data_IF_511763782085
#
_entry.id   IF_511763782085
#
_cell.length_a   1.000
_cell.length_b   1.000
_cell.length_c   1.000
_cell.angle_alpha   90.00
_cell.angle_beta   90.00
_cell.angle_gamma   90.00
#
_symmetry.space_group_name_H-M   'P 1'
#
loop_
_entity.id
_entity.type
_entity.pdbx_description
1 polymer ?
#
# COMPACT_ATOMS: atom_id res chain seq x y z
N UNK A 1 14.54 -10.69 10.80
CA UNK A 1 14.90 -9.62 10.74
C UNK A 1 14.34 -8.43 11.25
N UNK A 2 14.76 -7.33 12.38
CA UNK A 2 14.01 -6.11 12.92
C UNK A 2 13.43 -5.60 12.08
N UNK A 3 12.23 -5.64 11.69
CA UNK A 3 11.62 -4.40 10.44
C UNK A 3 11.93 -3.03 11.13
N UNK A 4 12.69 -2.16 10.92
CA UNK A 4 13.02 -0.85 11.23
C UNK A 4 12.04 0.01 10.58
N UNK A 5 11.08 -0.09 9.62
CA UNK A 5 10.27 0.89 9.34
C UNK A 5 8.35 0.38 9.02
N UNK A 6 7.34 1.43 9.91
CA UNK A 6 6.45 1.07 10.20
C UNK A 6 5.93 2.21 8.86
N UNK A 7 5.08 1.92 7.83
CA UNK A 7 4.37 2.42 7.11
C UNK A 7 3.08 3.19 7.42
N UNK A 8 3.33 4.35 7.60
CA UNK A 8 2.32 5.31 8.31
C UNK A 8 1.49 6.27 7.16
N UNK A 9 0.39 6.12 6.03
CA UNK A 9 -0.09 6.61 5.41
C UNK A 9 -0.92 8.03 6.01
N UNK A 10 -0.96 9.05 5.78
CA UNK A 10 -1.86 10.08 5.91
C UNK A 10 -3.15 9.69 4.90
N UNK A 11 -4.36 10.62 5.47
CA UNK A 11 -5.58 10.28 4.57
C UNK A 11 -5.61 10.63 3.00
N UNK A 12 -4.98 11.46 2.86
CA UNK A 12 -4.82 12.43 1.83
C UNK A 12 -3.88 11.52 0.42
N UNK A 13 -2.82 10.61 1.08
CA UNK A 13 -1.97 9.78 0.29
C UNK A 13 -2.67 8.22 0.32
N UNK A 14 -4.00 7.77 1.54
CA UNK A 14 -4.54 6.58 1.29
C UNK A 14 -5.56 6.92 -0.07
N UNK A 15 -6.29 7.81 -0.05
CA UNK A 15 -7.20 8.69 -0.77
C UNK A 15 -6.56 8.66 -2.03
N UNK A 16 -5.11 9.21 -2.47
CA UNK A 16 -4.72 9.14 -3.64
C UNK A 16 -4.22 7.64 -4.22
N UNK A 17 -4.08 6.84 -3.39
CA UNK A 17 -3.41 5.45 -3.86
C UNK A 17 -4.66 4.60 -4.08
N UNK A 18 -6.20 5.15 -2.99
CA UNK A 18 -7.36 3.94 -3.52
C UNK A 18 -7.68 4.60 -5.01
N UNK A 19 -7.81 6.04 -5.25
CA UNK A 19 -7.98 6.44 -6.36
C UNK A 19 -7.60 6.01 -7.57
N UNK A 20 -5.83 5.38 -7.27
CA UNK A 20 -5.08 4.90 -8.61
C UNK A 20 -5.56 3.66 -8.95
N UNK A 21 -6.06 2.58 -7.64
CA UNK A 21 -6.22 1.50 -7.65
C UNK A 21 -7.71 1.65 -8.47
N UNK A 22 -8.56 2.27 -7.66
CA UNK A 22 -9.99 2.42 -8.70
C UNK A 22 -10.07 2.63 -9.88
N UNK A 23 -9.33 3.47 -10.41
CA UNK A 23 -9.39 3.90 -11.54
C UNK A 23 -7.98 3.24 -12.79
N UNK A 24 -7.29 2.19 -12.27
CA UNK A 24 -6.90 1.49 -12.45
C UNK A 24 -5.48 2.59 -13.45
N UNK A 25 -5.21 3.93 -12.37
CA UNK A 25 -4.69 4.97 -12.92
C UNK A 25 -2.93 4.75 -13.29
N UNK A 26 -2.59 4.57 -14.76
CA UNK A 26 -1.16 4.04 -14.72
C UNK A 26 -0.86 2.99 -14.83
N UNK A 27 0.33 2.44 -15.31
CA UNK A 27 0.95 1.16 -15.39
C UNK A 27 0.63 0.25 -14.41
N UNK A 28 -0.05 -1.05 -14.89
CA UNK A 28 -0.15 -2.28 -13.83
C UNK A 28 0.61 -2.85 -12.82
N UNK A 29 1.87 -1.77 -13.08
CA UNK A 29 3.17 -2.29 -11.56
C UNK A 29 2.62 -1.01 -10.42
N UNK A 30 2.24 0.24 -11.29
CA UNK A 30 2.16 1.41 -10.55
C UNK A 30 0.63 1.05 -9.59
N UNK A 31 -0.78 0.49 -10.27
CA UNK A 31 -1.19 -0.34 -9.69
C UNK A 31 -1.14 -1.07 -8.52
N UNK A 32 -0.21 -2.40 -8.53
CA UNK A 32 -0.02 -3.16 -7.98
C UNK A 32 1.06 -2.18 -6.57
N UNK A 33 2.04 -1.51 -6.83
CA UNK A 33 2.65 -0.76 -5.72
C UNK A 33 1.39 -0.25 -4.86
N UNK A 34 0.49 0.83 -5.48
CA UNK A 34 -0.38 1.39 -4.67
C UNK A 34 -1.05 0.38 -3.73
N UNK A 35 -1.28 -0.87 -3.93
CA UNK A 35 -2.79 -1.71 -3.49
C UNK A 35 -1.39 -2.27 -2.26
N UNK A 36 0.11 -2.74 -2.40
CA UNK A 36 1.05 -2.64 -1.84
C UNK A 36 1.13 -1.41 -0.25
N UNK A 37 1.24 -0.72 -1.00
CA UNK A 37 1.20 0.77 -0.04
C UNK A 37 -0.20 0.53 1.42
N UNK A 38 -0.94 0.78 0.12
CA UNK A 38 -2.37 0.66 1.33
C UNK A 38 -2.51 -0.81 2.04
N UNK A 39 -2.13 -2.04 1.64
CA UNK A 39 -2.12 -3.09 2.91
C UNK A 39 -0.87 -3.05 3.88
N UNK A 40 0.28 -2.72 3.70
CA UNK A 40 1.31 -2.27 4.25
C UNK A 40 1.02 -1.15 5.64
N UNK A 41 -0.05 -0.28 5.22
CA UNK A 41 -0.62 1.22 5.93
C UNK A 41 -0.73 0.43 7.54
N UNK A 42 -0.19 1.16 8.85
CA UNK A 42 -0.17 1.09 9.71
C UNK A 42 -1.42 1.29 10.09
N UNK A 43 -1.78 1.83 9.53
CA UNK A 43 -3.76 2.59 10.20
C UNK A 43 -4.54 1.81 9.55
N UNK A 44 -4.31 0.92 8.78
CA UNK A 44 -5.28 -0.47 7.70
C UNK A 44 -5.08 -1.36 8.48
N UNK A 45 -4.35 -2.03 7.39
CA UNK A 45 -4.48 -3.85 7.78
C UNK A 45 -3.24 -4.00 8.48
N UNK A 46 -2.19 -3.37 8.54
CA UNK A 46 -1.13 -3.50 9.19
C UNK A 46 -0.09 -4.68 8.71
N UNK A 47 -0.10 -5.27 7.06
CA UNK A 47 0.21 -6.17 6.89
C UNK A 47 1.95 -6.43 7.37
N UNK A 48 2.19 -7.59 7.58
CA UNK A 48 3.88 -7.80 7.93
C UNK A 48 4.00 -8.05 6.53
N UNK A 49 5.25 -7.68 6.03
CA UNK A 49 5.83 -7.83 4.74
C UNK A 49 5.61 -9.45 3.98
N UNK A 50 5.76 -10.11 4.91
CA UNK A 50 5.13 -11.39 4.39
C UNK A 50 4.21 -11.83 3.70
N UNK A 51 3.03 -11.06 4.29
CA UNK A 51 1.82 -10.99 3.62
C UNK A 51 1.88 -9.56 2.50
N UNK A 52 2.58 -8.61 2.04
CA UNK A 52 2.28 -8.07 1.00
C UNK A 52 3.57 -8.67 -0.11
N UNK A 53 4.52 -9.51 0.53
CA UNK A 53 5.39 -9.97 -0.39
C UNK A 53 4.44 -11.27 -1.64
N UNK A 54 3.09 -11.43 -0.90
CA UNK A 54 2.36 -12.27 -1.78
C UNK A 54 0.99 -11.48 -2.64
N UNK A 55 1.26 -10.01 -2.41
CA UNK A 55 0.46 -9.48 -3.03
C UNK A 55 0.98 -8.64 -4.49
#
# INVERSE_FOLDING_TARGET
MQKKYIVRLSDEERDTLREVVKKLKGTGQKVRRAQILLKADANGPSWSDDRIADA
#
